data_IF_769461039229
#
_entry.id   IF_769461039229
#
_cell.length_a   1.000
_cell.length_b   1.000
_cell.length_c   1.000
_cell.angle_alpha   90.00
_cell.angle_beta   90.00
_cell.angle_gamma   90.00
#
_symmetry.space_group_name_H-M   'P 1'
#
loop_
_entity.id
_entity.type
_entity.pdbx_description
1 polymer ?
#
# COMPACT_ATOMS: atom_id res chain seq x y z
N UNK A 1 -14.79 28.03 3.82
CA UNK A 1 -14.83 27.39 2.53
C UNK A 1 -13.25 27.36 2.32
N UNK A 2 -12.62 26.03 2.69
CA UNK A 2 -11.30 25.82 2.05
C UNK A 2 -11.32 25.37 0.61
N UNK A 3 -11.17 26.75 0.32
CA UNK A 3 -11.00 26.55 -1.04
C UNK A 3 -9.15 25.84 -1.66
N UNK A 4 -9.42 24.66 -2.16
CA UNK A 4 -8.11 23.93 -2.76
C UNK A 4 -8.20 24.26 -4.41
N UNK A 5 -6.44 25.07 -3.87
CA UNK A 5 -6.06 25.85 -5.14
C UNK A 5 -5.52 24.64 -5.75
N UNK A 6 -5.84 24.83 -7.34
CA UNK A 6 -4.87 23.87 -8.39
C UNK A 6 -3.31 24.70 -8.57
N UNK A 7 -2.28 23.92 -8.79
CA UNK A 7 -1.42 24.42 -8.70
C UNK A 7 -1.19 22.86 -9.87
N UNK A 8 0.22 23.64 -11.00
CA UNK A 8 0.97 22.56 -12.14
C UNK A 8 1.77 21.67 -11.57
N UNK A 9 2.27 20.77 -11.30
CA UNK A 9 3.08 19.72 -10.89
C UNK A 9 2.89 18.40 -11.24
N UNK A 10 4.58 17.58 -10.51
CA UNK A 10 4.38 16.26 -10.87
C UNK A 10 3.97 15.46 -9.89
N UNK A 11 3.40 14.46 -9.80
CA UNK A 11 3.12 13.72 -9.24
C UNK A 11 4.16 12.39 -8.71
N UNK A 12 3.62 11.51 -7.67
CA UNK A 12 5.17 10.40 -7.50
C UNK A 12 5.48 9.65 -8.68
N UNK A 13 4.06 9.58 -9.27
CA UNK A 13 4.49 8.63 -10.29
C UNK A 13 5.14 9.19 -11.52
N UNK A 14 5.28 10.44 -11.64
CA UNK A 14 5.85 10.82 -12.87
C UNK A 14 5.33 11.65 -13.61
N UNK A 15 3.61 11.64 -13.47
CA UNK A 15 2.74 11.87 -14.50
C UNK A 15 2.69 13.92 -13.71
N UNK A 16 2.88 14.16 -14.85
CA UNK A 16 2.29 15.65 -14.66
C UNK A 16 0.60 16.34 -14.86
N UNK A 17 0.23 16.83 -13.46
CA UNK A 17 -1.00 16.96 -13.55
C UNK A 17 -0.89 18.24 -12.55
N UNK A 18 -2.62 18.54 -11.99
CA UNK A 18 -3.24 19.52 -11.07
C UNK A 18 -3.00 18.66 -10.06
N UNK A 19 -2.27 19.70 -9.59
CA UNK A 19 -2.15 19.04 -7.66
C UNK A 19 -3.37 20.07 -6.91
N UNK A 20 -3.80 19.63 -6.20
CA UNK A 20 -4.86 20.35 -5.47
C UNK A 20 -4.62 20.27 -3.85
N UNK A 21 -4.17 21.55 -3.40
CA UNK A 21 -3.84 21.92 -1.79
C UNK A 21 -4.40 22.97 -1.32
N UNK A 22 -5.08 22.63 0.22
CA UNK A 22 -6.09 23.66 0.88
C UNK A 22 -4.62 24.88 1.12
N UNK A 23 -4.97 26.00 1.09
CA UNK A 23 -3.85 27.14 0.98
C UNK A 23 -4.26 28.30 1.39
N UNK A 24 -3.66 29.04 2.66
CA UNK A 24 -4.29 30.09 3.00
C UNK A 24 -3.58 31.43 2.02
N UNK A 25 -4.84 32.16 1.94
CA UNK A 25 -4.96 33.40 1.04
C UNK A 25 -4.75 32.56 -0.16
N UNK A 26 -5.31 31.73 -0.38
CA UNK A 26 -5.28 31.50 -2.23
C UNK A 26 -3.99 31.06 -2.28
N UNK A 27 -2.71 30.29 -1.94
CA UNK A 27 -1.59 29.93 -1.84
C UNK A 27 -0.90 28.59 -1.29
N UNK A 28 -1.06 27.45 -2.04
CA UNK A 28 -0.72 26.04 -1.52
C UNK A 28 0.73 26.90 -0.94
N UNK A 29 0.97 26.38 0.23
CA UNK A 29 2.38 26.41 0.92
C UNK A 29 3.31 25.42 0.07
N UNK A 30 4.48 25.28 0.16
CA UNK A 30 5.38 24.46 0.18
C UNK A 30 5.69 22.91 0.61
N UNK A 31 4.84 23.28 1.17
CA UNK A 31 5.54 21.82 2.35
C UNK A 31 3.71 21.08 1.67
N UNK A 32 2.60 21.57 1.51
CA UNK A 32 1.78 20.96 1.13
C UNK A 32 2.05 21.00 -0.18
N UNK A 33 2.69 21.57 -1.10
CA UNK A 33 3.35 21.35 -2.47
C UNK A 33 3.94 19.61 -2.67
N UNK A 34 4.92 19.54 -1.57
CA UNK A 34 5.64 18.99 -1.37
C UNK A 34 4.83 17.52 -1.24
N UNK A 35 4.40 17.73 0.19
CA UNK A 35 2.98 16.61 0.02
C UNK A 35 2.40 15.95 -0.79
N UNK A 36 1.95 16.93 -2.03
CA UNK A 36 0.81 16.85 -3.01
C UNK A 36 1.97 15.75 -4.56
N UNK A 37 3.10 16.40 -4.33
CA UNK A 37 4.25 15.94 -5.32
C UNK A 37 3.93 13.95 -4.81
N UNK A 38 4.44 13.77 -3.48
CA UNK A 38 4.76 12.63 -3.21
C UNK A 38 3.00 11.73 -3.20
N UNK A 39 2.16 12.17 -3.37
CA UNK A 39 0.94 11.40 -3.58
C UNK A 39 0.54 10.58 -5.68
N UNK A 40 0.38 9.50 -5.35
CA UNK A 40 -0.07 9.16 -6.71
C UNK A 40 -1.26 10.53 -7.67
N UNK A 41 -0.98 10.44 -9.00
CA UNK A 41 -2.07 10.86 -9.59
C UNK A 41 -3.51 10.38 -9.68
N UNK A 42 -4.28 11.00 -9.71
CA UNK A 42 -5.74 10.29 -10.34
C UNK A 42 -5.85 9.11 -11.26
N UNK A 43 -5.15 9.49 -12.41
CA UNK A 43 -5.20 8.25 -13.23
C UNK A 43 -4.32 6.72 -12.56
N UNK A 44 -3.16 7.20 -11.97
CA UNK A 44 -2.92 6.10 -11.37
C UNK A 44 -3.66 5.20 -10.15
N UNK A 45 -4.57 5.84 -9.96
CA UNK A 45 -5.35 5.37 -8.29
C UNK A 45 -6.63 4.85 -9.13
N UNK A 46 -6.75 5.19 -10.48
CA UNK A 46 -8.15 4.55 -11.33
C UNK A 46 -7.57 3.13 -11.86
N UNK A 47 -6.46 3.45 -12.33
CA UNK A 47 -5.29 1.56 -12.90
C UNK A 47 -5.16 0.68 -11.39
N UNK A 48 -4.93 1.29 -10.70
CA UNK A 48 -4.73 0.80 -9.49
C UNK A 48 -6.76 -0.09 -9.40
N UNK A 49 -7.67 1.04 -9.06
CA UNK A 49 -9.04 0.10 -9.23
C UNK A 49 -9.14 -0.57 -10.31
N UNK A 50 -9.10 -0.74 -11.54
CA UNK A 50 -9.19 -1.37 -12.18
C UNK A 50 -8.52 -2.92 -12.27
N UNK A 51 -7.52 -2.54 -11.67
CA UNK A 51 -6.19 -4.10 -11.47
C UNK A 51 -7.16 -4.55 -10.56
N UNK A 52 -7.77 -4.16 -9.31
CA UNK A 52 -8.72 -4.80 -8.30
C UNK A 52 -9.90 -5.21 -8.72
N UNK A 53 -10.53 -4.20 -9.70
CA UNK A 53 -11.71 -5.08 -10.20
C UNK A 53 -11.64 -6.69 -11.00
N UNK A 54 -10.59 -6.40 -12.35
CA UNK A 54 -10.25 -7.17 -12.59
C UNK A 54 -10.07 -8.95 -11.75
N UNK A 55 -8.84 -8.47 -10.93
CA UNK A 55 -8.67 -9.27 -9.68
C UNK A 55 -9.26 -9.91 -8.83
N UNK A 56 -11.26 -9.26 -8.89
CA UNK A 56 -12.02 -10.12 -8.35
C UNK A 56 -13.02 -10.81 -9.10
N UNK A 57 -12.64 -10.66 -10.89
CA UNK A 57 -13.47 -11.36 -11.39
C UNK A 57 -12.43 -12.85 -11.31
N UNK A 58 -11.39 -12.85 -11.41
CA UNK A 58 -10.38 -14.35 -11.61
C UNK A 58 -10.02 -14.89 -10.19
N UNK A 59 -10.20 -14.19 -9.30
CA UNK A 59 -9.66 -14.14 -8.01
C UNK A 59 -9.11 -15.58 -7.63
N UNK A 60 -9.99 -16.43 -7.96
CA UNK A 60 -9.75 -18.00 -7.36
C UNK A 60 -8.22 -18.49 -8.37
N UNK A 61 -8.36 -17.94 -9.32
CA UNK A 61 -7.33 -18.43 -10.07
C UNK A 61 -5.98 -18.02 -10.25
N UNK A 62 -5.82 -16.26 -10.11
CA UNK A 62 -4.74 -15.37 -9.65
C UNK A 62 -4.50 -15.64 -8.65
N UNK A 63 -5.26 -15.95 -7.89
CA UNK A 63 -4.32 -16.15 -6.30
C UNK A 63 -3.17 -17.39 -6.12
N UNK A 64 -3.64 -18.13 -7.33
CA UNK A 64 -2.93 -19.44 -7.45
C UNK A 64 -1.73 -18.51 -7.85
N UNK A 65 -1.63 -18.09 -8.82
CA UNK A 65 -0.82 -17.53 -9.65
C UNK A 65 0.16 -16.41 -9.40
N UNK A 66 -0.07 -16.53 -7.54
CA UNK A 66 0.22 -15.26 -7.06
C UNK A 66 1.71 -16.09 -6.51
N UNK A 67 2.18 -16.91 -6.31
CA UNK A 67 2.50 -17.29 -5.16
C UNK A 67 2.58 -17.24 -3.87
N UNK A 68 1.98 -15.90 -3.60
CA UNK A 68 1.99 -15.45 -1.87
C UNK A 68 1.32 -16.76 -1.06
N UNK A 69 2.49 -16.64 0.11
CA UNK A 69 1.46 -17.26 1.35
C UNK A 69 0.77 -16.55 2.06
N UNK A 70 -0.01 -17.69 2.21
CA UNK A 70 -1.16 -17.03 3.51
C UNK A 70 -0.39 -16.68 4.52
N UNK A 71 -1.02 -15.25 5.61
CA UNK A 71 -0.31 -14.81 6.26
C UNK A 71 -0.67 -15.94 8.00
N UNK A 72 0.39 -16.18 8.33
CA UNK A 72 0.37 -16.91 9.69
C UNK A 72 0.28 -15.97 10.85
N UNK A 73 -0.94 -15.43 11.64
CA UNK A 73 -1.37 -14.58 12.34
C UNK A 73 -0.94 -15.29 13.67
N UNK A 74 -0.63 -13.97 14.60
CA UNK A 74 0.13 -14.08 15.82
C UNK A 74 -0.74 -13.06 17.06
N UNK A 75 -1.11 -13.49 18.14
CA UNK A 75 -1.80 -13.20 19.25
C UNK A 75 -2.26 -14.06 19.91
N UNK A 76 -3.49 -13.60 21.19
CA UNK A 76 -4.37 -14.62 21.90
C UNK A 76 -5.27 -15.73 21.13
N UNK A 77 -5.34 -16.66 21.36
CA UNK A 77 -5.75 -18.04 20.69
C UNK A 77 -7.31 -17.10 20.17
N UNK A 78 -7.95 -16.43 20.95
CA UNK A 78 -9.06 -15.93 20.04
C UNK A 78 -9.49 -15.30 19.69
N UNK A 79 -7.99 -14.39 19.09
CA UNK A 79 -7.90 -13.11 18.05
C UNK A 79 -7.40 -13.79 17.39
N UNK A 80 -6.77 -14.90 17.57
CA UNK A 80 -5.58 -15.61 16.34
C UNK A 80 -6.94 -16.39 15.37
N UNK A 81 -7.84 -17.16 16.30
CA UNK A 81 -9.14 -17.38 15.57
C UNK A 81 -9.70 -16.57 14.53
N UNK A 82 -10.19 -15.42 15.53
CA UNK A 82 -10.81 -14.45 14.60
C UNK A 82 -9.74 -14.14 13.34
N UNK A 83 -8.83 -13.42 13.54
CA UNK A 83 -8.03 -13.03 12.07
C UNK A 83 -7.26 -14.22 11.11
N UNK A 84 -7.79 -15.17 11.99
CA UNK A 84 -7.49 -16.54 10.60
C UNK A 84 -8.67 -16.37 9.53
N UNK A 85 -10.11 -16.60 10.37
CA UNK A 85 -11.52 -16.06 9.60
C UNK A 85 -11.40 -14.67 8.30
N UNK A 86 -11.25 -13.83 9.25
CA UNK A 86 -10.80 -12.39 8.10
C UNK A 86 -9.74 -13.06 7.00
N UNK A 87 -8.36 -13.85 7.23
CA UNK A 87 -7.64 -13.87 6.57
C UNK A 87 -8.32 -14.95 5.13
N UNK A 88 -8.59 -15.87 5.76
CA UNK A 88 -9.59 -16.83 4.73
C UNK A 88 -10.13 -16.16 4.14
N UNK A 89 -10.93 -14.92 4.57
CA UNK A 89 -12.19 -14.04 3.23
C UNK A 89 -11.16 -13.54 2.41
N UNK A 90 -9.68 -12.80 2.88
CA UNK A 90 -9.08 -11.50 2.09
C UNK A 90 -8.24 -11.88 1.37
N UNK A 91 -7.60 -12.76 1.51
CA UNK A 91 -6.51 -13.43 1.03
C UNK A 91 -6.41 -13.00 -0.46
N UNK A 92 -7.67 -14.34 -0.95
CA UNK A 92 -7.70 -14.78 -2.61
C UNK A 92 -7.63 -13.21 -3.33
N UNK A 93 -8.26 -12.62 -2.64
CA UNK A 93 -8.97 -11.24 -3.04
C UNK A 93 -7.10 -10.60 -3.49
N UNK A 94 -6.16 -10.66 -2.33
CA UNK A 94 -5.31 -9.78 -1.97
C UNK A 94 -4.18 -10.35 -3.19
N UNK A 95 -4.12 -11.76 -2.87
CA UNK A 95 -3.51 -12.78 -3.40
C UNK A 95 -3.35 -12.28 -5.21
N UNK A 96 -4.68 -12.34 -5.27
CA UNK A 96 -5.04 -11.80 -7.05
C UNK A 96 -4.72 -10.62 -7.58
N UNK A 97 -4.73 -9.75 -6.20
CA UNK A 97 -4.21 -8.44 -6.91
C UNK A 97 -2.96 -8.62 -7.25
N UNK A 98 -1.97 -9.46 -6.17
CA UNK A 98 -0.54 -8.92 -6.27
C UNK A 98 -0.01 -9.46 -8.31
N UNK A 99 -1.03 -10.99 -8.55
CA UNK A 99 -0.82 -11.71 -9.61
C UNK A 99 -1.16 -10.53 -10.71
N UNK A 100 -2.37 -9.89 -10.48
CA UNK A 100 -2.90 -8.96 -11.77
C UNK A 100 -1.92 -7.70 -11.65
N UNK A 101 -1.21 -6.96 -10.63
CA UNK A 101 -0.01 -6.39 -10.59
C UNK A 101 1.49 -6.71 -11.53
N UNK A 102 2.21 -7.55 -11.14
CA UNK A 102 2.85 -8.61 -11.55
C UNK A 102 2.47 -8.73 -13.41
N UNK A 103 1.48 -8.65 -13.78
CA UNK A 103 1.05 -9.08 -15.15
C UNK A 103 1.13 -8.00 -15.79
N UNK A 104 1.11 -6.59 -15.30
CA UNK A 104 1.61 -5.58 -16.23
C UNK A 104 2.52 -5.36 -16.45
N UNK A 105 3.37 -5.43 -16.17
CA UNK A 105 4.55 -5.43 -16.16
C UNK A 105 5.19 -4.02 -15.97
N UNK A 106 4.86 -2.95 -15.64
CA UNK A 106 4.93 -1.53 -15.48
C UNK A 106 5.92 -1.49 -13.86
N UNK A 107 5.97 0.24 -13.53
CA UNK A 107 6.56 0.18 -12.18
C UNK A 107 5.38 0.44 -11.51
N UNK A 108 4.17 0.58 -11.78
CA UNK A 108 3.05 0.31 -11.03
C UNK A 108 2.51 -0.85 -10.50
N UNK A 109 2.52 -1.77 -11.23
CA UNK A 109 2.00 -3.05 -11.34
C UNK A 109 3.02 -3.58 -10.41
N UNK A 110 3.93 -3.34 -11.04
CA UNK A 110 5.18 -3.88 -9.14
C UNK A 110 4.67 -3.07 -8.34
N UNK A 111 4.74 -2.09 -8.23
CA UNK A 111 4.62 -1.39 -6.39
C UNK A 111 3.22 -1.63 -6.31
N UNK A 112 2.04 -2.28 -6.64
CA UNK A 112 1.48 -3.09 -6.31
C UNK A 112 1.46 -4.26 -5.77
N UNK A 113 1.81 -4.77 -6.56
CA UNK A 113 1.67 -6.40 -6.05
C UNK A 113 3.02 -6.40 -5.00
N UNK A 114 4.09 -6.05 -4.72
CA UNK A 114 4.96 -5.98 -3.93
C UNK A 114 4.45 -5.07 -2.56
N UNK A 115 3.33 -4.13 -2.64
CA UNK A 115 2.75 -3.23 -1.84
C UNK A 115 1.86 -4.89 -0.76
N UNK A 116 0.95 -5.32 -1.86
CA UNK A 116 0.25 -6.52 -1.40
C UNK A 116 0.80 -7.29 -0.72
N UNK A 117 2.18 -7.90 -1.33
CA UNK A 117 3.04 -9.18 -0.54
C UNK A 117 3.35 -8.63 0.79
N UNK A 118 3.91 -7.20 0.90
CA UNK A 118 3.98 -6.75 2.32
C UNK A 118 3.02 -6.72 3.10
N UNK A 119 1.81 -6.59 2.62
CA UNK A 119 0.16 -6.85 3.45
C UNK A 119 0.32 -8.16 4.33
N UNK A 120 0.67 -9.19 3.41
CA UNK A 120 0.20 -10.87 3.57
C UNK A 120 1.49 -11.08 4.53
N UNK A 121 2.59 -10.16 4.49
CA UNK A 121 3.57 -10.63 5.46
C UNK A 121 3.23 -10.26 7.15
N UNK A 122 2.44 -9.55 7.58
CA UNK A 122 1.63 -8.66 8.56
C UNK A 122 1.17 -10.00 9.88
N UNK A 123 1.95 -10.60 10.49
CA UNK A 123 1.34 -11.76 11.52
C UNK A 123 0.65 -11.25 12.49
N UNK A 124 0.34 -9.76 12.87
CA UNK A 124 -0.64 -9.70 13.96
C UNK A 124 -1.97 -9.35 13.42
N UNK A 125 -2.85 -10.29 14.54
CA UNK A 125 -4.08 -10.69 15.11
C UNK A 125 -4.21 -9.56 14.66
N UNK A 126 -4.64 -8.71 15.82
CA UNK A 126 -5.07 -7.03 15.66
C UNK A 126 -4.52 -6.56 14.39
N UNK A 127 -4.21 -6.44 14.03
CA UNK A 127 -3.97 -5.67 12.85
C UNK A 127 -5.03 -6.30 11.51
N UNK A 128 -5.13 -7.41 11.41
CA UNK A 128 -6.25 -7.84 10.29
C UNK A 128 -7.44 -7.61 11.35
N UNK A 129 -7.71 -7.81 12.46
CA UNK A 129 -9.08 -7.17 13.38
C UNK A 129 -9.55 -6.24 12.88
N UNK A 130 -8.52 -5.07 13.04
CA UNK A 130 -8.36 -3.74 12.61
C UNK A 130 -8.70 -3.19 11.93
N UNK A 131 -8.71 -3.38 10.43
CA UNK A 131 -8.21 -3.32 8.98
C UNK A 131 -9.74 -3.89 8.43
N UNK A 132 -10.05 -5.41 8.75
CA UNK A 132 -10.69 -5.82 8.20
C UNK A 132 -12.16 -5.32 7.09
N UNK A 133 -12.79 -4.58 7.56
CA UNK A 133 -13.29 -3.81 6.75
C UNK A 133 -12.76 -3.02 5.46
N UNK A 134 -11.64 -2.76 5.47
CA UNK A 134 -10.61 -2.15 4.56
C UNK A 134 -10.68 -3.17 3.41
N UNK A 135 -10.26 -4.16 3.49
CA UNK A 135 -9.74 -5.28 3.02
C UNK A 135 -10.64 -6.19 2.57
N UNK A 136 -12.06 -6.06 3.29
CA UNK A 136 -13.24 -6.76 2.57
C UNK A 136 -13.77 -6.13 1.44
N UNK A 137 -13.73 -4.48 1.36
CA UNK A 137 -14.18 -3.40 0.81
C UNK A 137 -13.26 -3.72 -0.86
N UNK A 138 -12.14 -3.44 0.03
CA UNK A 138 -10.80 -3.53 -1.11
C UNK A 138 -11.40 -2.27 -2.17
N UNK A 139 -10.48 -1.17 -2.10
CA UNK A 139 -10.77 -0.21 -3.51
C UNK A 139 -9.29 0.67 -3.03
N UNK A 140 -8.90 1.20 -4.49
CA UNK A 140 -8.07 1.71 -4.28
C UNK A 140 -7.51 2.44 -3.34
N UNK A 141 -7.95 3.23 -2.92
CA UNK A 141 -7.73 3.70 -1.73
C UNK A 141 -7.68 3.30 -0.35
N UNK A 142 -7.89 2.03 -0.22
CA UNK A 142 -7.15 1.03 0.42
C UNK A 142 -5.63 0.45 0.56
N UNK A 143 -5.14 1.01 -0.55
CA UNK A 143 -3.84 0.72 -1.11
C UNK A 143 -2.92 1.61 -1.47
N UNK A 144 -3.55 2.63 -2.29
CA UNK A 144 -2.93 3.71 -3.10
C UNK A 144 -1.63 3.77 -1.78
N UNK A 145 -1.81 4.28 -0.09
CA UNK A 145 -0.71 4.89 0.60
C UNK A 145 0.42 4.26 0.53
N UNK A 146 0.44 2.44 0.45
CA UNK A 146 1.38 1.25 1.05
C UNK A 146 2.03 1.78 -0.81
N UNK A 147 1.31 1.46 -2.07
CA UNK A 147 1.53 1.79 -3.66
C UNK A 147 2.64 2.93 -3.39
N UNK A 148 2.26 4.28 -2.98
CA UNK A 148 3.42 5.35 -3.04
C UNK A 148 4.50 5.07 -1.75
N UNK A 149 4.12 4.75 -0.86
CA UNK A 149 5.05 4.36 -0.03
C UNK A 149 6.53 3.30 -1.11
N UNK A 150 5.94 2.31 -1.62
CA UNK A 150 7.07 1.20 -2.49
C UNK A 150 7.78 2.29 -3.38
N UNK A 151 6.81 2.88 -3.82
CA UNK A 151 7.31 3.68 -5.32
C UNK A 151 8.50 5.14 -4.84
N UNK A 152 7.94 5.26 -3.41
CA UNK A 152 9.09 6.46 -2.84
C UNK A 152 10.67 5.79 -2.43
N UNK A 153 10.24 4.79 -3.06
CA UNK A 153 11.42 3.35 -2.01
C UNK A 153 11.93 3.68 -0.68
N UNK A 154 10.86 4.36 0.05
CA UNK A 154 10.90 4.40 1.45
C UNK A 154 12.04 5.80 2.11
N UNK A 155 12.19 6.53 0.78
CA UNK A 155 13.24 7.44 1.44
C UNK A 155 13.07 9.26 1.75
N UNK A 156 12.20 9.10 2.69
CA UNK A 156 11.93 10.42 3.10
C UNK A 156 10.93 10.88 4.20
N UNK A 157 10.90 11.96 4.76
CA UNK A 157 10.22 12.26 6.07
C UNK A 157 8.54 12.11 5.30
N UNK A 158 7.63 12.42 4.41
CA UNK A 158 6.79 12.64 4.16
C UNK A 158 5.84 11.15 4.77
N UNK A 159 5.26 10.56 6.03
CA UNK A 159 4.52 9.77 6.11
C UNK A 159 3.23 10.27 5.12
N UNK A 160 1.75 9.54 4.85
CA UNK A 160 0.76 9.26 4.46
C UNK A 160 -0.16 9.44 5.79
N UNK A 161 -0.48 10.52 6.38
CA UNK A 161 -1.02 10.27 7.52
C UNK A 161 -2.21 9.79 8.13
N UNK A 162 -2.67 9.10 7.21
CA UNK A 162 -3.67 8.36 7.28
C UNK A 162 -3.83 6.93 6.52
N UNK A 163 -3.37 7.22 5.33
CA UNK A 163 -3.78 5.78 4.84
C UNK A 163 -3.07 4.00 4.63
N UNK A 164 -1.37 4.59 4.51
CA UNK A 164 -0.27 3.91 4.76
C UNK A 164 -0.40 3.39 6.04
N UNK A 165 0.22 1.75 6.43
CA UNK A 165 0.51 1.48 7.44
C UNK A 165 2.46 0.99 7.01
N UNK A 166 2.42 1.38 5.61
CA UNK A 166 4.31 0.90 5.70
C UNK A 166 4.63 2.25 5.85
N UNK A 167 4.08 3.14 6.35
CA UNK A 167 4.59 4.19 7.31
C UNK A 167 5.35 4.38 8.29
N UNK A 168 5.16 2.99 8.96
CA UNK A 168 5.76 2.48 10.12
C UNK A 168 7.08 1.77 9.87
N UNK A 169 7.16 1.04 8.62
CA UNK A 169 8.39 -0.15 8.34
C UNK A 169 9.51 1.19 8.06
N UNK A 170 8.73 2.51 7.60
CA UNK A 170 10.11 2.94 6.89
C UNK A 170 10.96 3.82 8.26
N UNK A 171 12.44 3.20 7.78
CA UNK A 171 13.52 3.41 8.90
C UNK A 171 14.02 5.27 8.93
N UNK A 172 13.40 5.88 8.37
CA UNK A 172 13.68 7.49 7.83
C UNK A 172 12.82 8.08 8.99
N UNK A 173 11.79 7.97 9.45
CA UNK A 173 10.74 9.05 10.15
C UNK A 173 11.34 9.34 12.11
N UNK A 174 11.58 10.18 11.84
CA UNK A 174 12.15 11.23 13.08
C UNK A 174 10.64 11.21 14.46
N UNK A 175 9.58 10.68 13.83
CA UNK A 175 8.26 10.44 14.45
C UNK A 175 7.96 9.28 14.56
N UNK A 176 7.31 8.22 15.90
CA UNK A 176 6.88 7.42 16.09
C UNK A 176 5.51 7.10 15.79
N UNK A 177 5.08 7.14 14.46
CA UNK A 177 3.69 6.87 14.75
C UNK A 177 3.25 5.48 15.03
N UNK A 178 2.11 5.37 15.65
CA UNK A 178 1.38 4.46 16.14
C UNK A 178 1.35 3.22 14.98
N UNK A 179 1.46 3.25 14.02
CA UNK A 179 1.81 2.74 13.17
C UNK A 179 2.90 1.76 12.57
N UNK A 180 3.90 2.11 13.25
CA UNK A 180 4.94 1.14 13.44
C UNK A 180 4.89 -0.20 14.22
N UNK A 181 3.62 -0.55 14.88
CA UNK A 181 3.61 -1.57 15.62
C UNK A 181 3.78 -2.86 14.86
N UNK A 182 3.45 -3.17 13.39
CA UNK A 182 3.15 -4.25 12.58
C UNK A 182 4.62 -4.25 11.70
N UNK A 183 5.37 -3.50 12.17
CA UNK A 183 6.75 -3.41 11.32
C UNK A 183 7.63 -4.34 11.38
N UNK A 184 7.94 -5.72 10.40
CA UNK A 184 9.07 -5.95 10.71
C UNK A 184 10.23 -5.40 9.60
N UNK A 185 10.74 -4.79 10.00
CA UNK A 185 11.71 -4.03 10.18
C UNK A 185 13.02 -4.36 9.40
N UNK A 186 13.55 -5.90 9.64
CA UNK A 186 13.88 -6.60 8.82
C UNK A 186 13.81 -7.09 7.49
N UNK A 187 12.45 -7.36 7.52
CA UNK A 187 12.07 -7.34 6.30
C UNK A 187 11.85 -6.24 5.37
N UNK A 188 11.60 -5.55 5.43
CA UNK A 188 11.68 -3.73 5.06
C UNK A 188 12.85 -2.94 4.79
N UNK A 189 13.92 -3.62 5.50
CA UNK A 189 15.46 -3.56 5.45
C UNK A 189 16.60 -4.46 4.23
N UNK A 190 15.94 -5.22 3.81
CA UNK A 190 16.01 -6.43 2.58
C UNK A 190 15.29 -6.18 1.37
N UNK A 191 13.77 -5.48 1.94
CA UNK A 191 12.76 -5.20 0.72
C UNK A 191 14.17 -3.94 -0.26
N UNK A 192 14.35 -2.77 0.73
CA UNK A 192 15.29 -1.27 0.37
C UNK A 192 16.28 -1.96 0.17
N UNK A 193 17.11 -2.86 0.37
CA UNK A 193 18.52 -2.94 -0.10
C UNK A 193 18.74 -3.79 -1.14
N UNK A 194 17.46 -4.84 -1.16
CA UNK A 194 16.94 -5.70 -2.18
C UNK A 194 16.01 -5.57 -2.86
N UNK A 195 15.54 -4.57 -3.61
CA UNK A 195 14.03 -4.45 -4.49
C UNK A 195 14.08 -5.85 -5.16
N UNK A 196 14.75 -6.61 -5.87
CA UNK A 196 14.28 -8.02 -6.58
C UNK A 196 13.78 -8.97 -5.24
N UNK A 197 14.42 -8.89 -3.88
CA UNK A 197 13.82 -10.07 -2.48
C UNK A 197 12.59 -10.07 -2.49
N UNK A 198 11.54 -9.03 -3.58
CA UNK A 198 10.28 -9.26 -3.51
C UNK A 198 9.86 -10.40 -4.32
N UNK A 199 10.52 -10.80 -5.00
CA UNK A 199 10.29 -11.65 -6.37
C UNK A 199 10.24 -13.08 -6.13
N UNK A 200 11.86 -13.48 -4.90
CA UNK A 200 12.01 -14.31 -4.38
C UNK A 200 11.11 -14.77 -2.89
N UNK A 201 10.65 -13.72 -2.17
CA UNK A 201 9.79 -14.44 -1.50
C UNK A 201 8.44 -14.79 -1.80
N UNK A 202 8.23 -14.61 -2.90
CA UNK A 202 7.15 -15.35 -3.94
C UNK A 202 7.11 -16.86 -4.10
N UNK A 203 8.39 -17.92 -3.76
CA UNK A 203 8.74 -18.56 -4.39
C UNK A 203 8.96 -19.54 -3.59
N UNK A 204 9.12 -19.48 -2.00
CA UNK A 204 9.73 -20.31 -1.25
C UNK A 204 8.03 -21.18 -0.25
#
# INVERSE_FOLDING_TARGET
>A
MNSHNPVPGTHLCGHTGTLYGSGRYGRIQEEDRSYLRHNLCPDCNSKIQILIDAARIDAAVLAQASGLQRPIVKGTPKQVAWANSIVGQVFPLLSAIAAAGRAQDDELGTAVARAVSLICHITDAGFWIKRQDAFRTMNSYCITGEVADVLRKASHSYQGSATSWLAGLIPHTCKPDKHYRYAQRTLLDQLLREPAALDTVSSC
#
